data_IF_358702575643
#
_entry.id   IF_358702575643
#
_cell.length_a   1.000
_cell.length_b   1.000
_cell.length_c   1.000
_cell.angle_alpha   90.00
_cell.angle_beta   90.00
_cell.angle_gamma   90.00
#
_symmetry.space_group_name_H-M   'P 1'
#
loop_
_entity.id
_entity.type
_entity.pdbx_description
1 polymer ?
#
# COMPACT_ATOMS: atom_id res chain seq x y z
N UNK A 1 -6.06 19.77 8.67
CA UNK A 1 -4.59 18.89 9.10
C UNK A 1 -3.62 19.68 8.71
N UNK A 2 -3.48 20.25 7.05
CA UNK A 2 -2.56 20.93 6.71
C UNK A 2 -2.18 22.44 7.13
N UNK A 3 -3.52 23.54 7.38
CA UNK A 3 -3.85 24.54 8.26
C UNK A 3 -3.21 24.52 9.53
N UNK A 4 -3.92 23.42 10.35
CA UNK A 4 -2.87 23.52 11.73
C UNK A 4 -1.14 23.31 11.51
N UNK A 5 -0.67 22.12 10.94
CA UNK A 5 0.65 21.89 11.02
C UNK A 5 1.32 23.45 10.16
N UNK A 6 0.84 24.07 9.35
CA UNK A 6 1.13 25.72 8.77
C UNK A 6 1.11 26.40 10.08
N UNK A 7 -0.11 26.53 11.05
CA UNK A 7 -0.03 27.40 11.95
C UNK A 7 1.62 27.18 13.06
N UNK A 8 1.90 25.83 13.28
CA UNK A 8 2.70 25.13 14.26
C UNK A 8 4.09 25.04 13.36
N UNK A 9 4.38 25.65 12.56
CA UNK A 9 5.67 25.37 11.61
C UNK A 9 6.01 23.91 11.69
N UNK A 10 5.32 22.95 11.59
CA UNK A 10 5.52 21.74 11.22
C UNK A 10 5.48 21.30 9.58
N UNK A 11 6.33 20.83 8.91
CA UNK A 11 6.72 20.42 7.64
C UNK A 11 5.53 19.27 7.01
N UNK A 12 5.49 19.46 6.21
CA UNK A 12 4.06 18.77 5.73
C UNK A 12 4.54 18.13 4.25
N UNK A 13 4.18 16.93 3.70
CA UNK A 13 3.99 16.38 2.51
C UNK A 13 3.06 15.66 2.79
N UNK A 14 2.22 16.18 1.39
CA UNK A 14 0.84 15.80 1.26
C UNK A 14 0.87 15.15 -0.16
N UNK A 15 0.30 13.85 -0.46
CA UNK A 15 -0.40 13.12 -1.29
C UNK A 15 -0.63 13.52 -2.30
N UNK A 16 -0.98 13.36 -3.55
CA UNK A 16 -1.08 14.16 -4.60
C UNK A 16 -0.58 15.78 -4.74
N UNK A 17 -0.16 16.03 -3.91
CA UNK A 17 0.37 17.45 -4.01
C UNK A 17 1.87 17.37 -4.33
N UNK A 18 2.65 17.11 -3.69
CA UNK A 18 4.38 17.00 -3.58
C UNK A 18 4.81 15.52 -3.43
N UNK A 19 3.78 14.97 -3.80
CA UNK A 19 4.33 13.12 -4.01
C UNK A 19 2.86 12.40 -4.87
N UNK A 20 3.12 11.67 -5.29
CA UNK A 20 1.75 10.56 -5.43
C UNK A 20 2.78 9.60 -6.39
N UNK A 21 1.39 8.32 -6.30
CA UNK A 21 2.00 7.04 -7.38
C UNK A 21 0.08 7.07 -8.00
N UNK A 22 0.70 6.35 -9.08
CA UNK A 22 -0.36 5.88 -9.84
C UNK A 22 0.14 4.38 -10.93
N UNK A 23 -0.93 3.92 -11.49
CA UNK A 23 -0.35 2.44 -12.48
C UNK A 23 -0.41 3.25 -13.71
N UNK A 24 0.58 2.76 -14.46
CA UNK A 24 0.90 2.78 -15.85
C UNK A 24 1.39 2.03 -16.35
N UNK A 25 1.02 1.33 -17.89
CA UNK A 25 1.81 -0.13 -17.69
C UNK A 25 1.77 -1.45 -17.27
N UNK A 26 0.99 -1.29 -16.64
CA UNK A 26 1.15 -2.51 -15.35
C UNK A 26 2.20 -2.49 -13.81
N UNK A 27 2.73 -1.07 -13.97
CA UNK A 27 3.92 -1.03 -13.09
C UNK A 27 3.33 0.61 -12.23
N UNK A 28 3.82 0.67 -11.12
CA UNK A 28 4.03 1.98 -10.10
C UNK A 28 4.74 2.91 -10.67
N UNK A 29 4.51 4.18 -10.82
CA UNK A 29 5.29 5.05 -11.08
C UNK A 29 5.13 6.08 -9.77
N UNK A 30 5.89 6.43 -9.10
CA UNK A 30 5.98 6.86 -8.08
C UNK A 30 6.54 8.38 -8.28
N UNK A 31 6.20 9.37 -8.24
CA UNK A 31 6.56 10.73 -8.42
C UNK A 31 6.78 11.82 -7.16
N UNK A 32 7.76 12.44 -7.02
CA UNK A 32 8.12 13.39 -6.16
C UNK A 32 8.49 14.97 -6.80
N UNK A 33 9.03 15.82 -5.76
CA UNK A 33 9.63 17.05 -6.88
C UNK A 33 10.97 16.88 -7.02
N UNK A 34 11.80 15.62 -6.31
CA UNK A 34 13.23 15.42 -6.73
C UNK A 34 13.35 14.16 -7.92
N UNK A 35 12.24 13.36 -8.39
CA UNK A 35 12.09 12.71 -9.50
C UNK A 35 10.86 11.97 -9.47
N UNK A 36 11.07 10.67 -10.78
CA UNK A 36 10.64 9.23 -10.56
C UNK A 36 10.72 8.18 -10.21
N UNK A 37 10.55 7.59 -9.84
CA UNK A 37 10.52 5.91 -9.86
C UNK A 37 9.48 5.07 -10.93
N UNK A 38 10.34 3.98 -11.60
CA UNK A 38 9.37 2.71 -12.29
C UNK A 38 9.07 1.66 -11.64
N UNK A 39 8.53 1.51 -10.48
CA UNK A 39 8.22 0.39 -9.82
C UNK A 39 7.58 -0.76 -10.21
N UNK A 40 7.81 -2.29 -10.09
CA UNK A 40 6.68 -2.73 -10.00
C UNK A 40 6.00 -3.00 -8.94
N UNK A 41 4.38 -3.20 -8.91
CA UNK A 41 3.35 -3.37 -8.02
C UNK A 41 3.48 -3.87 -6.80
N UNK A 42 3.01 -3.06 -5.84
CA UNK A 42 3.53 -3.61 -4.09
C UNK A 42 2.91 -4.83 -4.21
N UNK A 43 3.49 -5.60 -3.79
CA UNK A 43 2.63 -7.19 -3.55
C UNK A 43 1.80 -7.39 -2.62
N UNK A 44 1.56 -6.04 -1.44
CA UNK A 44 -0.08 -5.92 -1.67
C UNK A 44 -1.12 -5.91 -1.85
N UNK A 45 -1.91 -6.60 -1.85
CA UNK A 45 -3.22 -6.37 -2.95
C UNK A 45 -3.80 -5.26 -3.06
N UNK A 46 -4.75 -4.36 -3.72
CA UNK A 46 -5.75 -3.26 -3.71
C UNK A 46 -4.78 -2.17 -4.09
N UNK A 47 -5.79 -1.53 -5.00
CA UNK A 47 -5.05 -0.24 -5.52
C UNK A 47 -4.63 0.84 -4.77
N UNK A 48 -5.79 1.66 -3.30
CA UNK A 48 -5.21 2.45 -2.26
C UNK A 48 -3.45 1.59 -1.77
N UNK A 49 -2.93 0.72 -2.21
CA UNK A 49 -1.37 0.12 -1.75
C UNK A 49 -0.65 0.90 -2.18
N UNK A 50 -0.82 1.82 -3.79
CA UNK A 50 -0.15 2.65 -4.28
C UNK A 50 0.20 3.86 -3.57
N UNK A 51 -0.87 4.53 -3.12
CA UNK A 51 -0.37 5.52 -1.71
C UNK A 51 0.17 5.35 -0.86
N UNK A 52 -0.29 3.75 -0.12
CA UNK A 52 0.53 3.64 0.95
C UNK A 52 1.62 3.46 0.44
N UNK A 53 2.13 2.95 -0.50
CA UNK A 53 3.74 2.60 -0.96
C UNK A 53 4.35 3.86 -1.42
N UNK A 54 3.90 4.84 -1.86
CA UNK A 54 4.40 6.50 -1.91
C UNK A 54 4.64 7.57 -0.95
N UNK A 55 3.40 6.91 0.14
CA UNK A 55 3.41 7.75 1.67
C UNK A 55 4.72 7.21 2.34
N UNK A 56 4.98 5.20 2.36
CA UNK A 56 6.10 5.16 2.87
C UNK A 56 7.57 5.32 2.34
N UNK A 57 7.58 5.40 0.46
CA UNK A 57 8.81 6.28 0.02
C UNK A 57 8.95 7.69 0.67
N UNK A 58 8.24 8.69 0.54
CA UNK A 58 7.83 10.34 0.47
C UNK A 58 8.75 9.76 2.66
N UNK A 59 8.25 9.08 3.14
CA UNK A 59 8.49 9.35 4.38
C UNK A 59 9.93 9.20 5.07
N UNK A 60 10.74 8.27 4.02
CA UNK A 60 11.78 7.51 3.86
C UNK A 60 12.89 8.92 3.51
N UNK A 61 12.19 9.46 2.72
CA UNK A 61 13.19 10.60 2.18
C UNK A 61 13.11 12.09 2.79
N UNK A 62 11.96 12.27 3.41
CA UNK A 62 11.61 12.92 4.31
C UNK A 62 12.45 12.88 5.91
N UNK A 63 12.41 12.07 6.30
CA UNK A 63 13.57 11.52 7.39
C UNK A 63 14.71 11.75 6.96
N UNK A 64 15.25 12.26 5.48
CA UNK A 64 16.61 12.53 5.31
C UNK A 64 17.51 11.38 4.62
N UNK A 65 17.33 10.23 4.32
CA UNK A 65 17.14 8.68 4.06
C UNK A 65 17.02 8.64 2.40
N UNK A 66 18.63 8.59 1.81
CA UNK A 66 18.53 8.21 0.44
C UNK A 66 17.51 6.59 0.04
N UNK A 67 16.82 6.42 -0.80
CA UNK A 67 16.37 5.02 -1.31
C UNK A 67 16.93 5.01 -2.58
N UNK A 68 17.68 4.12 -3.11
CA UNK A 68 18.14 3.19 -3.95
C UNK A 68 17.22 2.97 -4.82
N UNK A 69 17.21 3.01 -6.08
CA UNK A 69 15.70 2.44 -7.52
C UNK A 69 15.57 0.71 -6.88
N UNK A 70 16.48 -0.14 -6.83
CA UNK A 70 16.58 -1.10 -6.39
C UNK A 70 15.96 -1.55 -4.82
N UNK A 71 16.37 -0.79 -4.05
CA UNK A 71 15.76 -0.93 -3.07
C UNK A 71 14.38 -0.96 -3.04
N UNK A 72 14.03 0.10 -3.23
CA UNK A 72 12.41 0.45 -3.79
C UNK A 72 11.87 -0.80 -4.38
N UNK A 73 12.49 -1.12 -5.06
CA UNK A 73 11.80 -2.53 -6.81
C UNK A 73 11.59 -3.97 -5.52
N UNK A 74 13.33 -4.14 -4.48
CA UNK A 74 12.82 -5.20 -3.55
C UNK A 74 11.69 -4.75 -3.07
N UNK A 75 11.47 -3.51 -2.47
CA UNK A 75 10.53 -3.66 -1.47
C UNK A 75 9.00 -3.41 -1.55
N UNK A 76 9.12 -3.43 -3.16
CA UNK A 76 7.80 -3.92 -3.72
C UNK A 76 7.55 -5.29 -3.83
N UNK A 77 8.71 -5.88 -4.29
CA UNK A 77 8.77 -7.70 -4.89
C UNK A 77 8.28 -7.91 -3.31
N UNK A 78 8.66 -7.80 -2.26
CA UNK A 78 8.77 -8.28 -0.57
C UNK A 78 8.26 -8.12 -0.01
N UNK A 79 7.46 -6.50 0.23
CA UNK A 79 6.72 -6.48 1.07
C UNK A 79 5.76 -7.12 1.73
N UNK A 80 5.56 -7.57 2.82
CA UNK A 80 4.41 -8.15 3.25
C UNK A 80 3.83 -7.71 4.80
N UNK A 81 2.61 -7.58 5.40
CA UNK A 81 1.87 -7.02 6.07
C UNK A 81 0.78 -8.08 6.89
N UNK A 82 1.53 -8.75 7.69
CA UNK A 82 0.29 -9.28 8.55
C UNK A 82 -1.06 -8.76 8.82
N UNK A 83 -2.24 -9.70 8.65
CA UNK A 83 -3.09 -8.53 8.60
C UNK A 83 -3.82 -8.13 7.76
N UNK A 84 -3.38 -7.83 6.56
CA UNK A 84 -3.95 -7.19 6.16
C UNK A 84 -4.20 -7.87 4.12
N UNK A 85 -5.59 -7.76 4.11
CA UNK A 85 -6.25 -9.07 3.11
C UNK A 85 -5.01 -9.92 3.22
N UNK A 86 -5.18 -10.97 4.18
CA UNK A 86 -3.84 -11.96 3.83
C UNK A 86 -4.71 -13.14 4.00
N UNK A 87 -4.58 -14.13 2.64
CA UNK A 87 -5.16 -15.10 2.40
C UNK A 87 -4.45 -16.44 3.60
N UNK A 88 -5.28 -16.94 4.03
CA UNK A 88 -4.80 -17.98 5.03
C UNK A 88 -4.48 -19.55 4.08
N UNK A 89 -3.72 -20.05 3.55
CA UNK A 89 -3.62 -21.54 2.85
C UNK A 89 -3.19 -22.01 3.45
N UNK A 90 -3.08 -22.11 4.68
CA UNK A 90 -2.21 -23.21 5.96
C UNK A 90 -2.87 -22.87 7.60
N UNK A 91 -2.68 -24.19 8.29
CA UNK A 91 -2.70 -24.15 9.46
C UNK A 91 -4.08 -24.39 10.25
N UNK A 92 -4.34 -24.18 11.22
CA UNK A 92 -5.63 -24.88 12.02
C UNK A 92 -6.90 -24.30 11.77
N UNK A 93 -7.05 -23.32 10.89
CA UNK A 93 -8.05 -22.24 10.67
C UNK A 93 -8.72 -22.97 9.36
N UNK A 94 -7.10 -22.90 7.86
CA UNK A 94 -7.98 -23.45 7.32
C UNK A 94 -8.39 -24.80 7.08
N UNK A 95 -7.16 -25.49 8.22
CA UNK A 95 -7.92 -27.15 8.57
C UNK A 95 -9.21 -27.11 8.53
N UNK A 96 -10.15 -26.86 9.30
CA UNK A 96 -11.14 -26.57 9.44
C UNK A 96 -12.18 -25.96 8.66
N UNK A 97 -11.96 -24.80 7.86
CA UNK A 97 -12.56 -24.65 6.30
C UNK A 97 -13.04 -25.56 5.37
N UNK A 98 -14.56 -25.63 5.26
CA UNK A 98 -14.52 -26.05 4.02
C UNK A 98 -14.24 -26.69 3.17
N UNK A 99 -14.42 -27.39 2.21
CA UNK A 99 -13.44 -28.04 1.51
C UNK A 99 -13.70 -26.86 -0.29
N UNK A 100 -12.43 -25.94 -0.65
CA UNK A 100 -12.15 -25.25 -1.65
C UNK A 100 -12.93 -23.88 -1.03
N UNK A 101 -13.02 -23.20 0.49
CA UNK A 101 -13.43 -22.48 1.11
C UNK A 101 -12.14 -21.50 0.99
N UNK A 102 -12.08 -20.20 0.91
CA UNK A 102 -10.96 -19.61 0.91
C UNK A 102 -11.05 -18.67 2.28
N UNK A 103 -9.70 -18.62 2.95
CA UNK A 103 -10.25 -17.69 4.42
C UNK A 103 -9.28 -16.67 4.16
N UNK A 104 -9.62 -15.11 4.70
CA UNK A 104 -9.25 -13.94 4.64
C UNK A 104 -8.62 -13.35 6.03
N UNK A 105 -7.65 -12.75 6.24
CA UNK A 105 -7.84 -12.20 7.38
C UNK A 105 -7.09 -10.38 7.48
N UNK A 106 -7.74 -9.74 7.74
CA UNK A 106 -8.04 -8.10 7.80
C UNK A 106 -8.26 -7.59 9.47
N UNK A 107 -7.21 -6.77 9.78
CA UNK A 107 -7.32 -5.86 10.64
C UNK A 107 -7.98 -4.52 10.56
N UNK A 108 -8.92 -4.28 9.76
CA UNK A 108 -9.33 -3.05 9.45
C UNK A 108 -11.09 -3.31 10.70
N UNK A 109 -11.20 -2.16 11.09
CA UNK A 109 -12.00 -1.63 12.41
C UNK A 109 -12.58 -0.65 11.96
N UNK A 110 -12.80 0.43 10.91
CA UNK A 110 -13.51 1.06 10.82
C UNK A 110 -13.89 1.81 9.52
N UNK A 111 -14.67 2.83 9.17
CA UNK A 111 -15.33 2.27 7.72
C UNK A 111 -15.04 2.41 6.66
N UNK A 112 -14.21 3.32 6.61
CA UNK A 112 -12.67 3.33 5.45
C UNK A 112 -11.78 2.26 5.27
N UNK A 113 -12.01 0.92 6.46
CA UNK A 113 -11.35 -0.33 6.00
C UNK A 113 -12.56 -1.02 5.63
N UNK A 114 -13.44 -0.98 5.89
CA UNK A 114 -15.12 -1.83 4.98
C UNK A 114 -14.88 -1.58 4.12
N UNK A 115 -15.10 -0.23 3.16
CA UNK A 115 -14.92 0.35 1.69
C UNK A 115 -13.59 -0.72 1.07
N UNK A 116 -12.24 -0.25 1.54
CA UNK A 116 -11.49 -1.00 1.24
C UNK A 116 -11.26 -2.57 0.50
N UNK A 117 -11.74 -3.20 2.14
CA UNK A 117 -11.77 -4.71 1.71
C UNK A 117 -12.69 -5.37 0.81
N UNK A 118 -14.02 -4.58 1.11
CA UNK A 118 -14.87 -4.88 0.04
C UNK A 118 -14.70 -4.82 -1.68
N UNK A 119 -13.76 -3.74 -1.95
CA UNK A 119 -12.99 -3.51 -2.87
C UNK A 119 -12.50 -4.46 -3.56
N UNK A 120 -11.47 -5.00 -2.73
CA UNK A 120 -10.14 -5.61 -2.76
C UNK A 120 -10.79 -7.31 -2.88
N UNK A 121 -12.42 -7.23 -2.25
CA UNK A 121 -12.77 -8.58 -2.80
C UNK A 121 -13.24 -8.49 -3.80
N UNK A 122 -14.56 -7.91 -4.25
CA UNK A 122 -14.57 -7.75 -5.27
C UNK A 122 -13.51 -8.19 -6.48
N UNK A 123 -12.22 -7.40 -6.82
CA UNK A 123 -11.87 -7.42 -7.66
C UNK A 123 -10.90 -8.80 -7.66
N UNK A 124 -11.20 -9.65 -6.32
CA UNK A 124 -10.46 -11.11 -6.24
C UNK A 124 -11.37 -11.99 -7.11
N UNK A 125 -12.75 -11.30 -7.23
CA UNK A 125 -14.20 -12.33 -8.30
C UNK A 125 -13.78 -12.45 -9.14
N UNK A 126 -13.16 -11.05 -10.31
CA UNK A 126 -13.03 -11.21 -11.27
C UNK A 126 -11.49 -11.30 -11.98
N UNK A 127 -10.91 -12.11 -10.97
CA UNK A 127 -9.50 -12.80 -11.64
C UNK A 127 -9.61 -14.62 -11.45
#
# INVERSE_FOLDING_TARGET
LIETAERLDCPTFVYGQDFLAFEENGRMVYQDEDGLMDLPPPRLPGRHQFANAAAAIAAIKAAGFEISHRAAEKAMASVAWPGRMQKLAQGKLAELAPKGADIWLDGGHNPGAGIVIAEALAEQEEK
#
